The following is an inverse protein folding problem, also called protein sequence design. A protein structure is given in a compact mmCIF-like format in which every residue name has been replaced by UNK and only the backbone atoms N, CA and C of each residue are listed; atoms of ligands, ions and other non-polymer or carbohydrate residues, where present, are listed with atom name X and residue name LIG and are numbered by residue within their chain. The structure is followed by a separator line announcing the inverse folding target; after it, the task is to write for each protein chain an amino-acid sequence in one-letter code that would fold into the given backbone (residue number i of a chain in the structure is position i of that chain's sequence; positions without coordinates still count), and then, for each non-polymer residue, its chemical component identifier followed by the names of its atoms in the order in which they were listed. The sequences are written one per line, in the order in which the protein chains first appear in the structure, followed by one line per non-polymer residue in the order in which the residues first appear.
data_IF_198260866543
#
_entry.id   IF_198260866543
#
_cell.length_a   1.000
_cell.length_b   1.000
_cell.length_c   1.000
_cell.angle_alpha   90.00
_cell.angle_beta   90.00
_cell.angle_gamma   90.00
#
_symmetry.space_group_name_H-M   'P 1'
#
loop_
_entity.id
_entity.type
_entity.pdbx_description
1 polymer ?
#
# COMPACT_ATOMS: atom_id res chain seq x y z
N UNK A 1 -2.54 18.87 -26.61
CA UNK A 1 -1.78 19.15 -24.77
C UNK A 1 -2.58 18.76 -24.52
N UNK A 2 -2.13 17.20 -23.54
CA UNK A 2 -3.00 16.56 -22.21
C UNK A 2 -2.40 16.63 -21.27
N UNK A 3 -3.25 16.97 -20.00
CA UNK A 3 -3.42 16.95 -18.59
C UNK A 3 -2.45 16.03 -18.22
N UNK A 4 -1.96 14.73 -18.66
CA UNK A 4 -1.12 13.62 -18.08
C UNK A 4 0.41 14.49 -18.38
N UNK A 5 0.54 15.41 -19.30
CA UNK A 5 2.03 16.03 -19.38
C UNK A 5 1.86 16.57 -18.57
N UNK A 6 0.92 17.76 -17.98
CA UNK A 6 1.03 18.91 -16.43
C UNK A 6 1.21 17.85 -15.20
N UNK A 7 0.70 16.89 -15.03
CA UNK A 7 0.59 16.30 -13.95
C UNK A 7 2.60 15.48 -13.81
N UNK A 8 2.61 15.14 -15.25
CA UNK A 8 4.24 14.91 -15.03
C UNK A 8 5.21 15.90 -14.62
N UNK A 9 4.91 17.13 -14.93
CA UNK A 9 6.06 18.43 -14.30
C UNK A 9 6.35 19.03 -13.29
N UNK A 10 4.71 18.80 -12.08
CA UNK A 10 4.85 18.97 -10.99
C UNK A 10 5.98 18.39 -10.18
N UNK A 11 6.41 17.68 -10.06
CA UNK A 11 7.24 16.64 -9.64
C UNK A 11 8.95 16.41 -9.69
N UNK A 12 8.93 16.95 -10.80
CA UNK A 12 10.97 17.45 -10.80
C UNK A 12 11.68 18.27 -10.65
N UNK A 13 12.58 18.33 -9.91
CA UNK A 13 13.75 17.41 -10.00
C UNK A 13 14.68 17.66 -8.42
N UNK A 14 15.11 16.24 -7.61
CA UNK A 14 16.11 16.65 -7.04
C UNK A 14 15.79 16.52 -5.22
N UNK A 15 14.47 17.50 -5.42
CA UNK A 15 13.89 17.54 -3.63
C UNK A 15 12.88 16.45 -3.27
N UNK A 16 12.24 15.42 -4.71
CA UNK A 16 11.15 14.46 -4.48
C UNK A 16 11.69 12.86 -3.97
N UNK A 17 12.87 12.84 -4.29
CA UNK A 17 13.47 11.47 -3.27
C UNK A 17 13.75 11.45 -2.12
N UNK A 18 14.46 12.48 -1.62
CA UNK A 18 14.43 12.93 -0.42
C UNK A 18 13.01 13.35 0.64
N UNK A 19 12.35 14.33 -0.32
CA UNK A 19 10.80 14.02 0.42
C UNK A 19 10.12 12.95 0.68
N UNK A 20 10.11 12.14 -0.64
CA UNK A 20 9.39 10.94 -0.21
C UNK A 20 10.26 9.80 0.85
N UNK A 21 11.17 10.14 0.82
CA UNK A 21 12.09 9.25 2.07
C UNK A 21 11.40 9.90 3.46
N UNK A 22 11.58 11.16 3.59
CA UNK A 22 11.13 11.97 4.58
C UNK A 22 9.44 11.25 4.96
N UNK A 23 8.08 11.59 3.78
CA UNK A 23 7.21 11.48 4.12
C UNK A 23 7.16 9.78 5.07
N UNK A 24 7.76 9.06 4.04
CA UNK A 24 7.52 8.01 4.00
C UNK A 24 8.18 7.37 5.63
N UNK A 25 8.85 7.91 6.23
CA UNK A 25 9.79 7.49 7.30
C UNK A 25 8.85 8.08 8.67
N UNK A 26 8.36 9.48 8.26
CA UNK A 26 7.51 10.25 9.32
C UNK A 26 5.84 9.31 9.71
N UNK A 27 5.91 8.63 8.55
CA UNK A 27 4.13 7.89 8.20
C UNK A 27 4.79 7.08 9.05
N UNK A 28 5.95 5.94 9.19
CA UNK A 28 5.86 4.93 9.47
C UNK A 28 6.36 4.90 10.92
N UNK A 29 6.78 6.02 11.15
CA UNK A 29 6.78 6.70 13.24
C UNK A 29 5.71 6.75 13.41
N UNK A 30 4.92 7.57 12.97
CA UNK A 30 3.31 7.60 13.64
C UNK A 30 2.82 6.04 13.64
N UNK A 31 2.80 5.42 12.49
CA UNK A 31 2.05 4.17 12.41
C UNK A 31 2.54 3.24 13.36
N UNK A 32 3.56 3.37 14.03
CA UNK A 32 4.09 2.16 14.78
C UNK A 32 3.75 2.63 16.10
N UNK A 33 3.78 3.72 16.17
CA UNK A 33 3.20 4.24 17.38
C UNK A 33 1.97 4.30 18.08
N UNK A 34 1.59 4.40 16.90
CA UNK A 34 -0.44 3.86 16.82
C UNK A 34 -0.89 3.11 17.22
N UNK A 35 -1.52 1.96 18.32
CA UNK A 35 -1.72 0.77 18.65
C UNK A 35 -3.42 0.42 17.73
N UNK A 36 -3.96 1.52 17.23
CA UNK A 36 -4.97 1.46 16.30
C UNK A 36 -4.62 0.45 15.02
N UNK A 37 -3.39 0.85 14.59
CA UNK A 37 -2.75 0.21 13.58
C UNK A 37 -1.73 -0.97 13.45
N UNK A 38 -0.78 -0.37 14.37
CA UNK A 38 0.73 -1.23 14.86
C UNK A 38 0.51 -2.26 15.05
N UNK A 39 -1.08 -3.07 15.14
CA UNK A 39 -1.40 -4.32 14.75
C UNK A 39 -0.91 -5.38 13.91
N UNK A 40 -0.84 -5.06 12.74
CA UNK A 40 -0.88 -4.94 11.20
C UNK A 40 0.91 -5.40 11.20
N UNK A 41 1.38 -4.54 11.44
CA UNK A 41 2.97 -4.32 11.25
C UNK A 41 3.94 -5.27 11.90
N UNK A 42 5.03 -5.93 10.97
CA UNK A 42 5.68 -6.91 11.91
C UNK A 42 6.65 -6.17 13.00
N UNK A 43 7.82 -7.12 13.70
CA UNK A 43 8.63 -6.10 14.33
C UNK A 43 9.74 -5.64 13.39
N UNK A 44 9.95 -5.37 12.33
CA UNK A 44 11.54 -4.70 11.74
C UNK A 44 11.44 -3.26 12.02
N UNK A 45 12.15 -2.55 12.02
CA UNK A 45 12.32 -0.98 12.39
C UNK A 45 11.48 0.00 11.15
N UNK A 46 10.78 1.20 11.73
CA UNK A 46 10.16 1.89 10.72
C UNK A 46 11.49 2.48 9.42
N UNK A 47 12.25 2.42 9.69
CA UNK A 47 13.52 2.85 8.79
C UNK A 47 12.73 1.86 7.57
N UNK A 48 13.61 0.51 8.06
CA UNK A 48 13.26 -0.54 6.60
C UNK A 48 12.06 -0.49 6.22
N UNK A 49 10.99 -0.39 7.10
CA UNK A 49 9.57 -0.29 6.46
C UNK A 49 9.37 0.63 4.95
N UNK A 50 10.17 1.71 5.75
CA UNK A 50 9.90 3.03 5.27
C UNK A 50 10.50 2.91 3.90
N UNK A 51 11.86 2.22 3.72
CA UNK A 51 12.52 2.47 2.51
C UNK A 51 11.86 1.53 1.87
N UNK A 52 11.25 0.47 1.86
CA UNK A 52 10.95 -0.43 0.96
C UNK A 52 9.22 0.33 0.53
N UNK A 53 8.55 0.67 0.98
CA UNK A 53 7.54 1.66 0.59
C UNK A 53 8.09 2.80 0.10
N UNK A 54 8.53 3.93 0.48
CA UNK A 54 9.51 4.54 -0.79
C UNK A 54 9.92 4.02 -1.87
N UNK A 55 10.80 2.87 -1.74
CA UNK A 55 10.95 2.36 -3.48
C UNK A 55 10.31 2.20 -4.19
N UNK A 56 8.74 1.63 -3.73
CA UNK A 56 8.05 1.32 -4.60
C UNK A 56 7.22 2.38 -4.85
N UNK A 57 6.91 3.50 -4.43
CA UNK A 57 6.68 4.86 -4.41
C UNK A 57 6.92 5.66 -5.67
N UNK A 58 8.36 5.90 -5.41
CA UNK A 58 9.63 6.22 -6.36
C UNK A 58 9.31 5.53 -7.72
N UNK A 59 9.52 4.57 -8.07
CA UNK A 59 8.99 3.52 -9.14
C UNK A 59 7.80 4.15 -9.94
N UNK A 60 6.34 3.99 -8.98
CA UNK A 60 5.50 4.12 -9.63
C UNK A 60 5.69 5.37 -9.83
N UNK A 61 5.71 6.48 -9.24
CA UNK A 61 5.33 8.38 -9.83
C UNK A 61 6.60 8.73 -10.12
N UNK A 62 7.62 8.52 -10.09
CA UNK A 62 8.95 9.34 -10.51
C UNK A 62 9.75 8.27 -12.08
N UNK A 63 9.70 6.91 -11.89
CA UNK A 63 10.08 6.31 -13.19
C UNK A 63 9.99 6.44 -14.50
N UNK A 64 10.19 6.82 -15.33
CA UNK A 64 9.94 6.92 -16.89
C UNK A 64 9.66 5.64 -17.35
N UNK A 65 10.26 4.50 -17.20
CA UNK A 65 10.82 3.23 -17.83
C UNK A 65 10.57 2.11 -16.77
N UNK A 66 10.13 2.18 -15.45
CA UNK A 66 10.14 0.97 -14.76
C UNK A 66 9.14 -0.35 -15.33
N UNK A 67 9.17 -1.71 -15.22
CA UNK A 67 8.41 -2.62 -16.46
C UNK A 67 7.60 -2.64 -15.04
N UNK A 68 6.28 -3.33 -15.66
CA UNK A 68 5.14 -3.98 -14.52
C UNK A 68 5.67 -4.90 -13.93
N UNK A 69 6.56 -5.62 -13.93
CA UNK A 69 7.36 -6.49 -13.48
C UNK A 69 8.07 -6.03 -12.21
N UNK A 70 9.07 -5.28 -12.29
CA UNK A 70 9.85 -4.65 -11.05
C UNK A 70 8.75 -3.75 -10.76
N UNK A 71 8.04 -3.10 -10.77
CA UNK A 71 6.58 -2.16 -10.01
C UNK A 71 6.19 -3.43 -8.77
N UNK A 72 5.94 -4.55 -9.67
CA UNK A 72 5.39 -5.97 -8.50
C UNK A 72 6.28 -6.50 -7.77
N UNK A 73 8.10 -6.73 -7.98
CA UNK A 73 8.48 -6.85 -7.19
C UNK A 73 8.64 -5.78 -5.90
N UNK A 74 9.25 -4.26 -6.38
CA UNK A 74 8.93 -3.56 -5.20
C UNK A 74 7.40 -3.57 -4.19
N UNK A 75 6.46 -3.91 -4.82
CA UNK A 75 5.37 -3.77 -4.42
C UNK A 75 5.43 -5.35 -2.95
N UNK A 76 6.06 -6.34 -4.02
CA UNK A 76 5.83 -7.38 -3.05
C UNK A 76 7.34 -7.60 -2.07
N UNK A 77 7.99 -6.67 -2.05
CA UNK A 77 9.29 -6.29 -1.10
C UNK A 77 8.41 -5.31 0.09
N UNK A 78 7.73 -4.46 0.18
CA UNK A 78 7.07 -3.47 0.70
C UNK A 78 6.41 -4.46 1.71
N UNK A 79 5.72 -4.99 1.23
CA UNK A 79 4.28 -5.85 2.22
C UNK A 79 5.12 -7.28 2.73
N UNK A 80 6.14 -7.86 2.10
CA UNK A 80 6.92 -8.15 2.81
C UNK A 80 7.85 -7.99 3.83
N UNK A 81 8.44 -6.62 3.65
CA UNK A 81 9.02 -5.64 4.90
C UNK A 81 8.28 -5.30 6.26
N UNK A 82 6.79 -5.01 5.54
CA UNK A 82 6.19 -4.54 6.68
C UNK A 82 5.03 -5.07 7.48
N UNK A 83 4.64 -5.75 6.77
CA UNK A 83 3.67 -7.48 7.49
C UNK A 83 3.47 -8.88 7.53
N UNK A 84 5.05 -9.03 6.79
CA UNK A 84 5.25 -10.61 6.64
C UNK A 84 6.06 -11.29 7.93
N UNK A 85 5.30 -12.57 8.53
CA UNK A 85 5.52 -13.01 9.88
C UNK A 85 6.30 -14.36 9.20
N UNK A 86 7.66 -14.16 10.41
CA UNK A 86 8.53 -15.39 10.08
C UNK A 86 8.24 -16.59 10.39
N UNK A 87 6.92 -17.04 10.31
CA UNK A 87 6.65 -18.71 9.87
C UNK A 87 5.52 -18.72 8.84
N UNK A 88 6.24 -18.47 8.33
CA UNK A 88 5.47 -18.60 6.65
C UNK A 88 5.66 -19.68 6.49
N UNK A 89 4.91 -20.79 5.69
CA UNK A 89 4.80 -21.53 5.27
C UNK A 89 4.05 -21.44 4.11
N UNK A 90 4.16 -21.50 2.69
CA UNK A 90 3.07 -21.30 1.71
C UNK A 90 1.92 -21.94 1.98
N UNK A 91 0.54 -21.76 2.23
CA UNK A 91 -0.25 -22.35 2.28
C UNK A 91 -0.88 -23.13 0.69
N UNK A 92 -0.71 -24.22 0.75
CA UNK A 92 -1.01 -25.28 -0.50
C UNK A 92 -2.92 -25.04 -0.76
N UNK A 93 -2.94 -24.34 -0.03
CA UNK A 93 -4.88 -24.07 -0.18
C UNK A 93 -4.60 -22.33 0.00
N UNK A 94 -5.06 -21.41 -1.78
CA UNK A 94 -5.56 -20.04 -1.80
C UNK A 94 -6.42 -19.68 -0.86
N UNK A 95 -6.92 -18.68 -0.68
CA UNK A 95 -7.65 -17.89 0.39
C UNK A 95 -9.09 -18.67 -0.50
N UNK A 96 -9.50 -19.04 -1.99
CA UNK A 96 -10.67 -19.46 -1.89
C UNK A 96 -10.78 -20.82 -2.72
N UNK A 97 -10.19 -21.65 -1.74
CA UNK A 97 -9.81 -23.08 -2.59
C UNK A 97 -11.00 -23.84 -1.60
N UNK A 98 -11.12 -23.61 -0.37
CA UNK A 98 -12.64 -23.72 0.26
C UNK A 98 -13.81 -23.09 0.32
N UNK A 99 -13.66 -21.50 -0.33
CA UNK A 99 -14.79 -20.58 -0.57
C UNK A 99 -16.50 -21.47 -0.49
N UNK A 100 -15.99 -22.33 -1.41
CA UNK A 100 -17.28 -23.39 -1.79
C UNK A 100 -18.01 -24.00 -0.35
N UNK A 101 -17.27 -24.14 0.11
CA UNK A 101 -18.15 -24.80 2.01
C UNK A 101 -18.47 -23.67 2.47
N UNK A 102 -17.92 -22.22 3.03
CA UNK A 102 -18.48 -21.22 3.07
C UNK A 102 -19.83 -20.84 2.43
N UNK A 103 -20.00 -21.16 1.60
CA UNK A 103 -21.41 -20.79 0.19
C UNK A 103 -22.40 -22.26 1.52
N UNK A 104 -21.92 -23.69 1.09
CA UNK A 104 -22.69 -24.20 1.27
C UNK A 104 -23.42 -24.57 2.63
N UNK A 105 -22.37 -23.98 3.88
CA UNK A 105 -22.77 -24.18 5.33
C UNK A 105 -23.10 -23.16 6.03
N UNK A 106 -23.15 -21.73 5.72
CA UNK A 106 -22.67 -20.54 6.20
C UNK A 106 -23.36 -19.35 5.63
N UNK A 107 -24.28 -19.17 4.43
CA UNK A 107 -24.51 -18.44 3.64
C UNK A 107 -24.18 -17.16 3.59
N UNK A 108 -23.03 -16.81 3.80
CA UNK A 108 -22.26 -15.62 3.88
C UNK A 108 -21.74 -15.26 2.52
N UNK A 109 -22.42 -13.72 1.89
CA UNK A 109 -21.35 -13.63 0.81
C UNK A 109 -20.09 -13.77 0.93
N UNK A 110 -19.54 -14.38 0.16
CA UNK A 110 -17.81 -14.73 -0.35
C UNK A 110 -17.42 -13.64 -0.80
N UNK A 111 -16.91 -12.32 -0.53
CA UNK A 111 -16.02 -11.56 -1.22
C UNK A 111 -14.62 -12.01 -1.79
N UNK A 112 -14.66 -11.49 -2.95
CA UNK A 112 -13.43 -12.10 -3.58
C UNK A 112 -12.61 -11.10 -3.07
N UNK A 113 -11.37 -11.71 -2.77
CA UNK A 113 -9.97 -10.34 -2.02
C UNK A 113 -9.06 -10.32 -3.72
N UNK A 114 -9.40 -9.18 -4.16
CA UNK A 114 -8.20 -9.04 -5.18
C UNK A 114 -6.72 -8.76 -4.28
N UNK A 115 -5.55 -9.99 -4.56
CA UNK A 115 -4.71 -9.91 -3.90
C UNK A 115 -3.86 -8.53 -5.02
N UNK A 116 -2.69 -7.72 -4.65
CA UNK A 116 -2.25 -6.63 -5.17
C UNK A 116 -0.76 -7.49 -5.55
N UNK A 117 -0.08 -8.28 -4.60
CA UNK A 117 0.32 -8.95 -5.27
C UNK A 117 0.82 -10.47 -4.04
N UNK A 118 1.35 -11.43 -3.89
CA UNK A 118 1.37 -12.74 -2.84
C UNK A 118 1.59 -12.14 -1.41
N UNK A 119 2.41 -10.94 -1.50
CA UNK A 119 2.88 -10.29 -0.12
C UNK A 119 1.45 -9.55 0.76
N UNK A 120 0.85 -8.81 -0.75
CA UNK A 120 -0.52 -8.44 0.04
C UNK A 120 -1.30 -9.60 1.03
N UNK A 121 -1.30 -10.64 0.68
CA UNK A 121 -2.46 -11.80 1.81
C UNK A 121 -1.85 -11.76 2.83
N UNK A 122 -0.49 -10.91 3.24
CA UNK A 122 -0.42 -10.87 4.49
C UNK A 122 -1.20 -10.04 5.29
N UNK A 123 -1.30 -8.83 5.41
CA UNK A 123 -2.57 -8.00 5.18
C UNK A 123 -3.59 -8.14 5.43
N UNK A 124 -4.00 -8.99 4.32
CA UNK A 124 -5.35 -9.38 4.44
C UNK A 124 -6.21 -10.59 5.58
N UNK A 125 -5.18 -11.47 5.68
CA UNK A 125 -5.44 -11.81 6.80
C UNK A 125 -5.44 -11.42 7.92
N UNK A 126 -4.86 -10.37 7.65
CA UNK A 126 -5.46 -9.54 9.58
C UNK A 126 -7.00 -8.75 9.78
N UNK A 127 -6.97 -8.40 8.25
CA UNK A 127 -8.73 -8.18 8.16
C UNK A 127 -8.63 -6.47 7.93
N UNK A 128 -7.67 -5.69 7.86
CA UNK A 128 -8.27 -4.08 7.68
C UNK A 128 -9.08 -4.16 6.94
N UNK A 129 -9.77 -2.74 7.37
CA UNK A 129 -10.95 -2.22 7.24
C UNK A 129 -10.67 -0.37 6.50
N UNK A 130 -11.76 -0.09 6.43
CA UNK A 130 -12.02 1.71 6.05
C UNK A 130 -11.29 2.47 7.12
N UNK A 131 -11.96 1.92 8.34
CA UNK A 131 -11.09 2.42 9.56
C UNK A 131 -9.68 2.31 9.42
N UNK A 132 -9.34 1.35 9.55
CA UNK A 132 -7.61 1.40 9.59
C UNK A 132 -6.92 2.17 9.03
N UNK A 133 -7.58 2.23 7.38
CA UNK A 133 -6.96 2.85 6.24
C UNK A 133 -7.07 4.72 6.62
N UNK A 134 -8.58 4.67 7.88
CA UNK A 134 -8.83 5.83 7.50
C UNK A 134 -7.97 6.70 8.53
N UNK A 135 -7.08 5.81 9.33
CA UNK A 135 -5.94 6.27 10.42
C UNK A 135 -4.28 5.94 9.61
N UNK A 136 -4.29 5.49 8.59
CA UNK A 136 -3.38 5.35 7.62
C UNK A 136 -2.80 7.05 6.82
N UNK A 137 -4.17 7.01 6.67
CA UNK A 137 -4.73 8.71 6.17
C UNK A 137 -4.52 9.95 7.00
N UNK A 138 -4.97 9.88 8.50
CA UNK A 138 -4.77 10.26 9.72
C UNK A 138 -3.28 11.27 9.64
N UNK A 139 -2.07 9.47 9.41
CA UNK A 139 -1.37 10.19 10.13
C UNK A 139 0.08 10.76 8.32
N UNK A 140 -0.58 10.28 7.54
CA UNK A 140 -0.30 10.91 6.38
C UNK A 140 -0.31 11.96 6.22
N UNK A 141 -1.84 13.15 6.43
CA UNK A 141 -1.90 14.27 6.48
C UNK A 141 -0.98 14.79 7.90
N UNK A 142 -0.84 14.22 9.00
CA UNK A 142 0.40 14.69 10.08
C UNK A 142 1.40 15.05 9.79
N UNK A 143 2.05 13.63 9.10
CA UNK A 143 3.64 13.94 8.46
C UNK A 143 3.69 14.95 7.25
N UNK A 144 2.83 15.44 6.62
CA UNK A 144 2.86 16.14 5.51
C UNK A 144 2.95 17.56 5.83
N UNK A 145 1.68 17.70 7.56
CA UNK A 145 2.34 18.75 7.94
C UNK A 145 3.49 19.04 8.50
N UNK A 146 3.94 18.17 9.08
CA UNK A 146 5.72 17.85 10.04
C UNK A 146 6.46 18.20 9.49
N UNK A 147 6.49 18.39 7.84
CA UNK A 147 6.95 18.76 7.18
C UNK A 147 7.69 19.70 6.33
N UNK A 148 5.87 20.43 6.74
CA UNK A 148 6.03 21.64 6.05
C UNK A 148 5.94 21.74 4.40
N UNK A 149 5.58 20.61 4.37
CA UNK A 149 4.77 20.41 2.35
C UNK A 149 3.56 21.21 1.83
N UNK A 150 4.06 21.80 0.59
CA UNK A 150 3.00 22.94 0.39
C UNK A 150 1.72 22.08 0.47
N UNK A 151 0.38 22.75 0.14
CA UNK A 151 -0.74 22.59 0.76
C UNK A 151 -1.33 21.93 -0.90
N UNK A 152 -0.92 22.43 -1.63
CA UNK A 152 -1.20 21.90 -3.67
C UNK A 152 -0.65 20.08 -3.69
N UNK A 153 0.54 20.34 -2.94
CA UNK A 153 1.25 19.19 -3.38
C UNK A 153 0.48 18.24 -2.23
N UNK A 154 0.31 18.21 -1.18
CA UNK A 154 -0.10 17.61 0.33
C UNK A 154 -1.89 17.37 -0.62
N UNK A 155 -2.57 17.91 -0.92
CA UNK A 155 -3.47 17.54 -1.64
C UNK A 155 -3.20 16.79 -2.73
N UNK A 156 -2.60 16.66 -3.40
CA UNK A 156 -1.79 15.61 -4.71
C UNK A 156 -1.66 14.41 -4.03
N UNK A 157 -0.87 14.28 -3.11
CA UNK A 157 -0.39 13.25 -2.70
C UNK A 157 -1.21 12.49 -1.91
N UNK A 158 -2.08 13.48 -1.03
CA UNK A 158 -3.75 12.61 -0.34
C UNK A 158 -4.80 12.04 -1.24
N UNK A 159 -4.93 12.48 -2.65
CA UNK A 159 -5.87 12.21 -3.90
C UNK A 159 -5.06 10.94 -4.41
N UNK A 160 -3.65 10.85 -4.15
CA UNK A 160 -3.20 9.44 -4.97
C UNK A 160 -3.31 8.30 -3.46
N UNK A 161 -3.24 8.79 -2.37
CA UNK A 161 -3.40 7.58 -1.25
C UNK A 161 -4.41 7.49 -1.49
N UNK A 162 -5.92 8.26 -1.32
CA UNK A 162 -7.29 7.83 -1.68
C UNK A 162 -7.48 6.58 -2.70
N UNK A 163 -6.82 7.22 -4.18
CA UNK A 163 -7.40 6.71 -5.07
C UNK A 163 -6.56 4.44 -4.52
N UNK A 164 -5.60 4.29 -3.92
CA UNK A 164 -5.20 3.38 -3.76
C UNK A 164 -5.82 2.23 -2.51
N UNK A 165 -6.90 3.09 -1.79
CA UNK A 165 -7.81 2.37 -1.09
C UNK A 165 -7.87 0.87 -1.39
N UNK A 166 -8.84 1.26 -2.54
CA UNK A 166 -9.56 0.15 -2.85
C UNK A 166 -8.72 -0.78 -3.51
N UNK A 167 -7.52 -1.20 -3.92
CA UNK A 167 -6.84 -2.04 -4.38
C UNK A 167 -5.95 -2.60 -2.85
N UNK A 168 -5.84 -1.46 -1.99
CA UNK A 168 -4.76 -2.05 -0.18
C UNK A 168 -6.12 -2.76 0.54
N UNK A 169 -7.39 -2.43 0.10
CA UNK A 169 -8.29 -3.25 1.09
C UNK A 169 -8.86 -4.39 0.31
N UNK A 170 -8.38 -5.24 -0.73
CA UNK A 170 -8.13 -5.71 -1.96
C UNK A 170 -10.06 -5.98 -2.46
N UNK A 171 -10.36 -4.93 -2.77
CA UNK A 171 -11.55 -4.56 -2.77
C UNK A 171 -11.67 -4.33 -4.73
N UNK A 172 -10.82 -4.30 -5.30
CA UNK A 172 -10.46 -4.36 -6.44
C UNK A 172 -11.40 -5.18 -7.64
N UNK A 173 -12.01 -4.99 -8.03
CA UNK A 173 -12.50 -5.72 -9.49
C UNK A 173 -11.20 -6.42 -9.94
N UNK A 174 -10.79 -7.83 -9.80
CA UNK A 174 -10.70 -8.23 -10.66
C UNK A 174 -10.64 -7.58 -12.56
N UNK A 175 -10.00 -7.04 -13.09
CA UNK A 175 -9.80 -7.48 -14.25
C UNK A 175 -9.09 -8.96 -15.12
N UNK A 176 -10.31 -9.36 -15.07
CA UNK A 176 -10.18 -11.04 -15.36
C UNK A 176 -9.21 -10.65 -17.01
N UNK A 177 -8.48 -10.78 -16.67
CA UNK A 177 -7.67 -10.74 -18.58
C UNK A 177 -8.02 -11.89 -19.11
N UNK A 178 -8.93 -11.50 -20.26
CA UNK A 178 -9.86 -12.69 -21.15
C UNK A 178 -8.85 -13.48 -21.77
N UNK A 179 -9.25 -14.70 -21.53
CA UNK A 179 -7.80 -15.81 -21.76
C UNK A 179 -8.04 -15.53 -23.31
#
# INVERSE_FOLDING_TARGET
MNAITTQKSALLLLGHETLINKITLALYQKMLDDYRINRFFNARSAAEQAEALASYVKAAVCSTNTSSEQLHDLLEAYFMASFARNNYKPSLVTGNDFGFLLDIVGGREIRTITLLCDAHGWLMKLGPDDFHYDIMLEHLVDSLRDLAVAEEQAAKIMQIAEAGREGALGRQAETLKAA
#
